data_IF_342146676272
#
_entry.id   IF_342146676272
#
_cell.length_a   1.000
_cell.length_b   1.000
_cell.length_c   1.000
_cell.angle_alpha   90.00
_cell.angle_beta   90.00
_cell.angle_gamma   90.00
#
_symmetry.space_group_name_H-M   'P 1'
#
loop_
_entity.id
_entity.type
_entity.pdbx_description
1 polymer ?
#
# COMPACT_ATOMS: atom_id res chain seq x y z
N UNK A 1 15.05 -20.20 9.51
CA UNK A 1 14.64 -19.90 7.96
C UNK A 1 14.31 -18.40 7.49
N UNK A 2 15.19 -17.60 6.69
CA UNK A 2 15.49 -16.47 6.12
C UNK A 2 14.07 -15.62 5.42
N UNK A 3 13.57 -14.73 5.27
CA UNK A 3 13.25 -13.79 4.41
C UNK A 3 13.70 -14.00 2.85
N UNK A 4 12.66 -14.17 1.77
CA UNK A 4 13.18 -13.72 0.70
C UNK A 4 12.33 -12.79 -0.01
N UNK A 5 13.10 -11.33 -0.39
CA UNK A 5 11.96 -10.14 -1.02
C UNK A 5 11.75 -10.12 -2.64
N UNK A 6 10.72 -9.75 -2.60
CA UNK A 6 10.08 -10.08 -3.92
C UNK A 6 8.97 -8.49 -4.33
N UNK A 7 9.51 -7.86 -5.59
CA UNK A 7 9.28 -6.71 -5.97
C UNK A 7 7.70 -7.41 -6.68
N UNK A 8 6.68 -6.70 -7.03
CA UNK A 8 5.55 -6.91 -7.53
C UNK A 8 4.52 -5.51 -8.09
N UNK A 9 3.99 -5.99 -9.18
CA UNK A 9 2.84 -4.79 -9.48
C UNK A 9 1.50 -5.27 -9.97
N UNK A 10 1.27 -4.25 -9.46
CA UNK A 10 -0.61 -4.65 -9.87
C UNK A 10 -0.89 -3.27 -10.58
N UNK A 11 -1.35 -3.78 -11.99
CA UNK A 11 -2.40 -2.62 -12.79
C UNK A 11 -3.44 -2.67 -12.52
N UNK A 12 -4.27 -1.38 -12.06
CA UNK A 12 -5.22 -0.54 -12.00
C UNK A 12 -6.09 -0.60 -12.79
N UNK A 13 -7.27 -1.96 -12.72
CA UNK A 13 -8.11 -1.88 -14.08
C UNK A 13 -9.23 -1.53 -13.86
N UNK A 14 -9.58 -1.51 -12.78
CA UNK A 14 -10.92 -0.56 -12.24
C UNK A 14 -10.83 0.56 -11.29
N UNK A 15 -10.98 1.50 -11.51
CA UNK A 15 -10.95 2.69 -10.35
C UNK A 15 -10.56 1.82 -9.14
N UNK A 16 -9.61 2.56 -8.43
CA UNK A 16 -9.33 2.34 -6.51
C UNK A 16 -9.69 3.16 -5.68
N UNK A 17 -10.98 2.50 -4.96
CA UNK A 17 -10.99 3.39 -3.61
C UNK A 17 -10.79 2.52 -2.32
N UNK A 18 -9.77 3.31 -1.59
CA UNK A 18 -8.60 3.17 -0.68
C UNK A 18 -9.90 4.48 0.87
N UNK A 19 -10.44 3.85 1.04
CA UNK A 19 -11.01 5.10 2.15
C UNK A 19 -10.05 5.44 3.42
N UNK A 20 -10.18 6.69 3.40
CA UNK A 20 -9.65 7.62 4.44
C UNK A 20 -10.96 8.64 5.26
N UNK A 21 -10.77 9.29 6.56
CA UNK A 21 -11.81 10.09 6.80
C UNK A 21 -12.82 11.01 5.94
N UNK A 22 -13.49 11.19 5.51
CA UNK A 22 -14.32 11.66 4.39
C UNK A 22 -14.30 13.42 4.93
N UNK A 23 -14.14 14.51 3.86
CA UNK A 23 -14.18 15.58 3.60
C UNK A 23 -15.51 16.35 3.53
N UNK A 24 -16.37 16.73 4.67
CA UNK A 24 -17.85 16.66 4.07
C UNK A 24 -18.64 15.59 3.57
N UNK A 25 -19.13 16.10 2.12
CA UNK A 25 -19.85 14.88 1.51
C UNK A 25 -19.04 14.19 0.39
N UNK A 26 -17.63 14.48 0.54
CA UNK A 26 -16.40 13.94 0.17
C UNK A 26 -15.93 12.75 0.72
N UNK A 27 -16.32 12.03 0.07
CA UNK A 27 -15.47 10.05 0.60
C UNK A 27 -13.76 10.14 0.00
N UNK A 28 -13.16 10.63 0.96
CA UNK A 28 -11.69 10.86 0.52
C UNK A 28 -10.65 8.91 0.05
N UNK A 29 -10.00 9.42 -0.50
CA UNK A 29 -8.90 8.00 -0.84
C UNK A 29 -7.91 8.07 -0.61
N UNK A 30 -7.08 7.26 -0.19
CA UNK A 30 -5.69 7.50 -0.19
C UNK A 30 -4.74 6.93 -1.19
N UNK A 31 -3.33 7.50 -1.68
CA UNK A 31 -2.87 7.33 -2.31
C UNK A 31 -1.79 6.31 -2.69
N UNK A 32 -1.98 5.37 -1.63
CA UNK A 32 -1.36 4.20 -1.90
C UNK A 32 -2.25 2.94 -0.76
N UNK A 33 -1.85 1.64 -1.29
CA UNK A 33 -2.47 0.23 -1.22
C UNK A 33 -2.06 -0.09 0.38
N UNK A 34 -2.44 0.31 1.49
CA UNK A 34 -2.18 -0.53 2.88
C UNK A 34 -1.99 -2.22 2.76
N UNK A 35 -1.09 -2.57 3.27
CA UNK A 35 -0.77 -4.52 3.45
C UNK A 35 -1.96 -4.74 3.74
N UNK A 36 -2.46 -4.29 4.80
CA UNK A 36 -4.06 -4.64 5.12
C UNK A 36 -5.09 -5.15 4.49
N UNK A 37 -5.33 -4.35 3.17
CA UNK A 37 -6.15 -4.08 2.23
C UNK A 37 -5.48 -5.62 0.99
N UNK A 38 -4.27 -5.28 0.89
CA UNK A 38 -3.97 -6.57 0.03
C UNK A 38 -4.22 -7.70 0.72
N UNK A 39 -3.65 -7.72 2.38
CA UNK A 39 -3.55 -9.06 3.05
C UNK A 39 -5.14 -9.88 2.45
N UNK A 40 -6.17 -8.53 2.84
CA UNK A 40 -7.59 -9.50 2.68
C UNK A 40 -8.08 -9.87 1.44
N UNK A 41 -7.37 -8.94 0.70
CA UNK A 41 -7.73 -9.45 -0.87
C UNK A 41 -6.86 -10.73 -1.53
N UNK A 42 -6.11 -10.69 -1.03
CA UNK A 42 -5.06 -12.11 -1.37
C UNK A 42 -5.63 -13.18 -0.87
N UNK A 43 -5.60 -13.11 0.77
CA UNK A 43 -6.62 -14.13 1.46
C UNK A 43 -8.20 -14.42 0.62
N UNK A 44 -9.01 -13.67 0.62
CA UNK A 44 -10.29 -13.75 -0.22
C UNK A 44 -9.45 -14.41 -2.03
N UNK A 45 -8.79 -14.11 -2.34
CA UNK A 45 -8.89 -15.01 -3.80
C UNK A 45 -7.45 -16.51 -4.03
N UNK A 46 -7.28 -16.12 -2.83
CA UNK A 46 -6.51 -17.46 -2.71
C UNK A 46 -7.46 -18.87 -1.57
N UNK A 47 -8.73 -18.62 -0.89
CA UNK A 47 -9.46 -18.97 -0.48
C UNK A 47 -10.38 -19.74 -1.61
N UNK A 48 -10.73 -18.94 -2.21
CA UNK A 48 -11.56 -18.76 -3.44
C UNK A 48 -10.94 -20.18 -4.68
N UNK A 49 -9.84 -19.75 -4.53
CA UNK A 49 -8.99 -21.03 -5.89
C UNK A 49 -8.76 -22.12 -4.91
N UNK A 50 -8.84 -22.11 -3.70
CA UNK A 50 -8.55 -23.58 -3.00
C UNK A 50 -9.72 -23.71 -2.27
N UNK A 51 -10.80 -23.69 -1.95
CA UNK A 51 -12.01 -23.70 -2.12
C UNK A 51 -13.07 -24.37 -2.75
N UNK A 52 -12.17 -25.61 -3.99
CA UNK A 52 -12.47 -25.96 -5.19
C UNK A 52 -13.81 -27.23 -4.61
N UNK A 53 -13.86 -27.87 -3.77
CA UNK A 53 -14.26 -28.60 -2.96
C UNK A 53 -15.12 -28.61 -1.69
N UNK A 54 -14.69 -27.66 -0.99
CA UNK A 54 -14.92 -27.29 0.50
C UNK A 54 -14.96 -26.45 1.11
N UNK A 55 -15.12 -26.24 2.57
CA UNK A 55 -15.88 -24.74 3.10
C UNK A 55 -15.07 -23.86 3.17
N UNK A 56 -14.86 -22.68 2.89
CA UNK A 56 -13.71 -21.45 2.59
C UNK A 56 -13.13 -21.38 3.85
N UNK A 57 -12.11 -21.67 4.32
CA UNK A 57 -10.93 -21.72 5.17
C UNK A 57 -10.18 -20.03 5.14
N UNK A 58 -10.64 -19.14 5.54
CA UNK A 58 -10.45 -17.97 5.35
C UNK A 58 -9.30 -17.40 6.30
N UNK A 59 -9.87 -17.56 7.51
CA UNK A 59 -9.18 -17.98 9.05
C UNK A 59 -7.91 -18.41 8.63
N UNK A 60 -7.83 -19.58 7.99
CA UNK A 60 -6.53 -20.54 8.02
C UNK A 60 -5.86 -19.93 7.13
N UNK A 61 -6.17 -19.59 6.09
CA UNK A 61 -5.35 -19.22 5.06
C UNK A 61 -4.85 -17.38 5.19
N UNK A 62 -6.24 -16.42 6.11
CA UNK A 62 -5.42 -15.30 6.42
C UNK A 62 -4.08 -15.20 7.65
N UNK A 63 -3.97 -16.06 8.25
CA UNK A 63 -3.48 -16.55 9.34
C UNK A 63 -1.45 -16.75 8.81
N UNK A 64 -2.06 -18.12 7.75
CA UNK A 64 -1.19 -18.44 6.87
C UNK A 64 0.04 -17.60 6.04
N UNK A 65 -0.81 -16.58 5.57
CA UNK A 65 -0.48 -15.06 5.06
C UNK A 65 0.28 -14.22 6.18
N UNK A 66 -0.14 -13.89 7.45
CA UNK A 66 0.35 -13.28 8.51
C UNK A 66 1.38 -14.05 9.26
N UNK A 67 1.85 -15.23 9.03
CA UNK A 67 2.86 -15.99 9.31
C UNK A 67 4.16 -15.87 8.79
N UNK A 68 3.68 -16.08 7.46
CA UNK A 68 4.66 -16.37 6.32
C UNK A 68 5.17 -15.73 5.50
N UNK A 69 4.40 -14.55 5.40
CA UNK A 69 4.69 -12.98 4.71
C UNK A 69 4.64 -11.97 4.80
N UNK A 70 5.38 -10.98 4.72
CA UNK A 70 5.35 -9.81 5.16
C UNK A 70 5.27 -8.48 4.11
N UNK A 71 3.96 -8.01 3.91
CA UNK A 71 3.06 -7.84 2.73
C UNK A 71 3.60 -5.76 3.26
N UNK A 72 4.42 -5.50 1.98
CA UNK A 72 4.10 -3.91 1.99
C UNK A 72 3.28 -3.06 1.11
N UNK A 73 3.16 -1.38 1.96
CA UNK A 73 2.50 -1.26 0.62
C UNK A 73 2.42 -0.76 -0.43
N UNK A 74 1.73 -0.96 -1.50
CA UNK A 74 2.00 -0.71 -2.90
C UNK A 74 1.30 1.15 -2.98
N UNK A 75 2.88 1.58 -4.05
CA UNK A 75 2.77 2.78 -4.42
C UNK A 75 2.09 3.05 -5.74
N UNK A 76 1.79 4.19 -6.29
CA UNK A 76 1.33 4.53 -7.47
C UNK A 76 2.66 4.27 -8.39
N UNK A 77 2.56 3.51 -9.61
CA UNK A 77 3.78 3.41 -10.19
C UNK A 77 3.44 3.98 -12.11
N UNK A 78 4.25 4.16 -12.52
CA UNK A 78 3.88 4.77 -13.98
C UNK A 78 5.26 3.79 -15.09
N UNK A 79 4.93 3.37 -15.96
CA UNK A 79 5.80 2.78 -16.69
C UNK A 79 7.08 3.50 -17.61
N UNK A 80 8.03 3.88 -17.66
CA UNK A 80 8.69 4.04 -18.40
C UNK A 80 10.06 3.56 -19.01
N UNK A 81 10.17 3.61 -19.75
CA UNK A 81 11.99 2.50 -20.49
C UNK A 81 11.56 0.80 -20.32
N UNK A 82 10.26 0.83 -20.01
CA UNK A 82 10.33 -0.66 -20.24
C UNK A 82 9.85 -1.76 -18.98
N UNK A 83 9.91 0.00 -17.49
CA UNK A 83 9.87 -0.87 -15.91
C UNK A 83 8.80 0.22 -15.61
N UNK A 84 7.96 -0.81 -14.59
CA UNK A 84 7.16 0.12 -13.85
C UNK A 84 7.99 0.79 -12.44
N UNK A 85 7.78 2.02 -12.22
CA UNK A 85 8.36 2.86 -11.70
C UNK A 85 7.51 3.52 -10.83
N UNK A 86 7.87 3.63 -9.58
CA UNK A 86 6.88 4.10 -8.33
C UNK A 86 6.75 5.52 -8.07
N UNK A 87 6.28 6.03 -7.54
CA UNK A 87 5.87 8.00 -6.81
C UNK A 87 6.03 7.49 -5.30
N UNK A 88 6.79 7.61 -4.78
CA UNK A 88 7.13 7.23 -2.94
C UNK A 88 6.71 8.78 -2.24
N UNK A 89 6.33 8.69 -1.19
CA UNK A 89 5.42 9.63 -0.11
C UNK A 89 7.01 10.14 0.00
N UNK A 90 7.21 11.24 0.44
CA UNK A 90 8.95 12.01 0.88
C UNK A 90 8.13 13.59 1.56
N UNK A 91 8.61 13.19 2.95
CA UNK A 91 8.23 14.75 3.42
C UNK A 91 9.75 15.66 3.27
N UNK A 92 9.27 16.98 2.92
CA UNK A 92 10.11 17.86 2.72
C UNK A 92 10.07 19.36 3.57
N UNK A 93 10.82 19.42 4.24
CA UNK A 93 10.91 21.18 4.98
C UNK A 93 10.76 22.21 3.99
N UNK A 94 9.48 22.88 4.52
CA UNK A 94 8.84 23.68 3.61
C UNK A 94 7.97 23.56 2.66
N UNK A 95 7.80 22.48 2.11
CA UNK A 95 7.03 21.61 1.32
C UNK A 95 6.17 20.99 1.52
N UNK A 96 6.15 20.38 2.69
CA UNK A 96 5.28 18.84 3.52
C UNK A 96 5.24 18.29 2.44
N UNK A 97 4.56 17.29 2.25
CA UNK A 97 4.95 15.96 1.66
C UNK A 97 4.66 16.04 -0.06
N UNK A 98 6.00 15.60 -0.94
CA UNK A 98 6.12 15.43 -2.18
C UNK A 98 6.28 13.77 -2.34
N UNK A 99 5.48 14.09 -3.80
CA UNK A 99 5.81 12.37 -4.83
C UNK A 99 7.33 12.55 -5.33
N UNK A 100 8.05 11.69 -4.69
CA UNK A 100 9.37 12.05 -5.66
C UNK A 100 9.11 10.38 -6.27
N UNK A 101 9.87 10.36 -7.63
CA UNK A 101 9.65 9.25 -8.81
C UNK A 101 10.81 8.40 -8.50
N UNK A 102 10.82 7.35 -8.29
CA UNK A 102 12.31 5.92 -8.50
C UNK A 102 13.18 6.68 -9.40
N UNK A 103 12.62 6.94 -10.49
CA UNK A 103 13.34 7.86 -11.66
C UNK A 103 14.16 8.56 -11.10
N UNK A 104 15.39 8.90 -11.13
CA UNK A 104 15.86 9.89 -10.54
C UNK A 104 15.83 11.21 -11.19
N UNK A 105 15.90 10.84 -12.75
CA UNK A 105 16.10 11.89 -13.83
C UNK A 105 14.48 12.83 -13.46
N UNK A 106 13.35 12.46 -12.81
CA UNK A 106 11.94 12.73 -12.72
C UNK A 106 12.34 14.03 -11.48
N UNK A 107 12.02 15.17 -11.42
CA UNK A 107 11.71 15.60 -10.36
C UNK A 107 10.78 15.19 -9.52
N UNK A 108 10.34 15.67 -8.10
CA UNK A 108 9.61 15.42 -7.55
C UNK A 108 8.21 16.30 -7.48
N UNK A 109 6.94 16.28 -7.55
CA UNK A 109 5.40 16.82 -7.40
C UNK A 109 5.04 16.72 -6.11
N UNK A 110 4.70 18.26 -5.95
CA UNK A 110 3.66 18.31 -5.04
C UNK A 110 2.69 17.42 -5.16
N UNK A 111 2.14 17.37 -3.30
CA UNK A 111 0.75 16.15 -3.21
C UNK A 111 -0.03 16.80 -3.63
N UNK A 112 -0.43 18.25 -3.98
CA UNK A 112 -1.47 18.81 -4.82
C UNK A 112 -1.91 18.17 -6.67
N UNK A 113 -0.34 18.55 -6.66
CA UNK A 113 -0.06 18.28 -8.38
C UNK A 113 0.10 17.18 -8.67
N UNK A 114 0.34 15.94 -7.61
CA UNK A 114 0.10 14.60 -7.71
C UNK A 114 -1.17 13.74 -7.60
N UNK A 115 -2.00 14.33 -6.58
CA UNK A 115 -3.45 14.69 -6.19
C UNK A 115 -4.48 14.34 -7.66
N UNK A 116 -3.99 15.65 -8.51
CA UNK A 116 -4.29 15.83 -10.04
C UNK A 116 -4.41 15.19 -10.98
N UNK A 117 -3.21 14.79 -10.90
CA UNK A 117 -2.69 14.33 -11.45
C UNK A 117 -3.44 11.89 -11.78
N UNK A 118 -3.72 11.75 -10.67
CA UNK A 118 -4.61 10.41 -10.43
C UNK A 118 -5.67 10.50 -9.82
N UNK A 119 -6.08 10.99 -8.89
CA UNK A 119 -7.67 11.06 -8.23
C UNK A 119 -8.38 11.67 -9.57
N UNK A 120 -9.40 11.16 -9.64
CA UNK A 120 -11.08 11.67 -10.00
C UNK A 120 -12.46 11.53 -8.76
N UNK A 121 -13.42 12.45 -8.89
CA UNK A 121 -14.40 12.24 -7.56
C UNK A 121 -15.61 11.66 -8.45
N UNK A 122 -16.07 10.62 -8.38
CA UNK A 122 -17.39 10.48 -9.05
C UNK A 122 -18.66 10.56 -8.35
N UNK A 123 -19.60 11.24 -8.36
CA UNK A 123 -20.97 11.58 -7.89
C UNK A 123 -21.33 10.63 -7.80
N UNK A 124 -22.23 10.12 -6.43
CA UNK A 124 -23.65 8.95 -6.33
C UNK A 124 -24.13 9.56 -5.28
N UNK A 125 -25.61 8.63 -5.58
CA UNK A 125 -26.80 9.30 -4.69
C UNK A 125 -27.81 8.08 -4.47
N UNK A 126 -27.91 7.53 -2.87
CA UNK A 126 -29.28 6.59 -3.01
C UNK A 126 -29.93 7.35 -3.84
N UNK A 127 -31.35 6.14 -4.08
CA UNK A 127 -32.73 6.44 -4.53
C UNK A 127 -33.88 5.66 -3.61
N UNK A 128 -34.45 6.31 -3.60
CA UNK A 128 -35.65 6.44 -2.29
C UNK A 128 -36.65 5.54 -3.03
N UNK A 129 -37.18 4.27 -3.05
CA UNK A 129 -37.41 3.08 -3.70
C UNK A 129 -39.15 3.46 -3.72
N UNK A 130 -39.77 4.21 -2.63
CA UNK A 130 -41.08 4.59 -2.69
C UNK A 130 -41.52 5.53 -3.65
N UNK A 131 -40.52 6.85 -4.11
CA UNK A 131 -40.72 8.17 -4.80
C UNK A 131 -40.25 7.70 -5.82
N UNK A 132 -39.39 6.82 -6.18
CA UNK A 132 -38.54 6.83 -7.30
C UNK A 132 -37.55 7.96 -7.78
N UNK A 133 -37.27 8.67 -6.47
CA UNK A 133 -36.59 9.81 -6.27
C UNK A 133 -34.85 9.09 -5.75
N UNK A 134 -33.92 10.83 -5.78
CA UNK A 134 -32.60 10.59 -5.18
C UNK A 134 -32.88 10.73 -3.35
N UNK A 135 -32.85 10.02 -2.73
CA UNK A 135 -33.45 10.03 -0.76
C UNK A 135 -32.12 11.41 -0.69
N UNK A 136 -33.02 12.07 -0.44
CA UNK A 136 -32.46 13.45 0.69
C UNK A 136 -31.75 13.47 1.16
N UNK A 137 -30.35 14.13 1.13
CA UNK A 137 -29.16 14.04 1.43
C UNK A 137 -28.31 12.98 1.55
N UNK A 138 -28.59 11.93 0.88
CA UNK A 138 -27.93 10.89 0.04
C UNK A 138 -26.81 11.43 -0.89
N UNK A 139 -26.36 12.51 -1.31
CA UNK A 139 -25.44 13.44 -2.81
C UNK A 139 -24.23 12.82 -1.52
N UNK A 140 -23.13 12.31 -2.56
CA UNK A 140 -21.90 12.15 -1.93
C UNK A 140 -20.64 12.15 -3.33
N UNK A 141 -19.64 12.12 -3.02
CA UNK A 141 -18.74 11.84 -4.42
C UNK A 141 -17.67 10.86 -3.74
N UNK A 142 -16.88 10.24 -4.31
CA UNK A 142 -16.01 9.24 -3.82
C UNK A 142 -15.05 9.49 -4.70
N UNK A 143 -13.64 9.96 -4.05
CA UNK A 143 -12.74 9.93 -4.71
C UNK A 143 -11.95 8.66 -4.92
N UNK A 144 -11.42 8.80 -6.49
CA UNK A 144 -10.95 7.14 -6.70
C UNK A 144 -9.32 7.54 -7.12
N UNK A 145 -8.50 6.33 -7.20
CA UNK A 145 -7.41 6.19 -8.33
C UNK A 145 -7.86 5.80 -9.30
N UNK A 146 -7.27 6.83 -10.15
CA UNK A 146 -7.72 6.50 -12.27
C UNK A 146 -6.65 5.18 -12.69
N UNK A 147 -7.58 4.57 -13.73
CA UNK A 147 -6.86 3.40 -14.01
C UNK A 147 -5.70 4.36 -15.26
N UNK A 148 -5.52 5.30 -15.61
CA UNK A 148 -4.90 5.61 -16.29
C UNK A 148 -4.44 7.34 -15.65
N UNK A 149 -3.13 7.77 -15.85
CA UNK A 149 -2.65 9.22 -15.33
C UNK A 149 -3.27 10.20 -16.01
N UNK A 150 -3.53 11.36 -15.82
CA UNK A 150 -3.82 12.54 -16.28
C UNK A 150 -2.40 13.38 -17.02
N UNK A 151 -2.27 13.24 -18.13
CA UNK A 151 -1.10 14.53 -18.60
C UNK A 151 -1.57 16.09 -19.00
N UNK A 152 -0.83 16.41 -20.02
CA UNK A 152 -1.06 17.67 -20.06
C UNK A 152 -2.09 17.83 -21.13
N UNK A 153 -1.76 16.59 -22.62
CA UNK A 153 -2.87 16.56 -23.37
C UNK A 153 -3.95 15.36 -23.15
N UNK A 154 -4.64 14.98 -21.67
CA UNK A 154 -5.28 14.04 -21.45
C UNK A 154 -4.45 12.78 -20.80
N UNK A 155 -5.50 11.49 -20.78
CA UNK A 155 -4.90 10.54 -20.37
C UNK A 155 -3.53 9.61 -20.80
N UNK A 156 -2.39 9.30 -20.26
CA UNK A 156 -1.51 8.20 -20.61
C UNK A 156 -1.60 7.33 -20.43
N UNK A 157 -1.11 6.61 -21.64
CA UNK A 157 -0.54 5.32 -21.51
C UNK A 157 0.44 4.52 -21.19
N UNK A 158 1.04 3.47 -20.68
CA UNK A 158 0.44 2.20 -20.17
C UNK A 158 -0.53 2.21 -18.84
N UNK A 159 -0.84 3.38 -18.48
CA UNK A 159 -1.79 3.58 -17.60
C UNK A 159 -1.41 3.51 -15.94
N UNK A 160 -1.91 3.33 -14.97
CA UNK A 160 -1.76 3.61 -13.55
C UNK A 160 -1.29 1.77 -13.26
N UNK A 161 -0.29 1.56 -12.02
CA UNK A 161 -0.12 0.47 -11.72
C UNK A 161 -0.09 0.68 -10.30
N UNK A 162 0.06 -0.29 -8.72
CA UNK A 162 0.38 -0.12 -8.04
C UNK A 162 1.92 -1.00 -7.73
N UNK A 163 2.64 -0.68 -7.39
CA UNK A 163 3.98 -1.11 -6.97
C UNK A 163 4.59 -1.25 -5.52
N UNK A 164 4.75 -2.07 -4.80
CA UNK A 164 5.15 -2.67 -3.65
C UNK A 164 6.49 -3.74 -3.72
N UNK A 165 6.31 -4.34 -2.21
CA UNK A 165 6.76 -5.44 -2.19
C UNK A 165 6.24 -6.59 -1.35
N UNK A 166 6.74 -7.65 -1.04
CA UNK A 166 6.34 -8.66 -0.46
C UNK A 166 7.73 -9.59 0.24
N UNK A 167 7.58 -10.07 1.40
CA UNK A 167 8.92 -10.64 2.09
C UNK A 167 8.14 -11.97 2.64
N UNK A 168 9.00 -13.26 1.82
CA UNK A 168 8.23 -14.49 2.43
C UNK A 168 9.12 -15.14 2.65
N UNK A 169 8.82 -16.48 3.61
CA UNK A 169 9.64 -17.23 4.32
C UNK A 169 9.79 -18.38 3.21
N UNK A 170 9.08 -18.58 2.67
CA UNK A 170 8.53 -20.13 2.37
C UNK A 170 8.44 -20.11 0.54
N UNK A 171 9.26 -20.93 -0.16
CA UNK A 171 8.80 -21.21 -1.69
C UNK A 171 7.54 -21.63 -2.02
N UNK A 172 6.59 -22.40 -1.33
CA UNK A 172 5.75 -23.34 -1.69
C UNK A 172 4.49 -21.60 -1.18
N UNK A 173 4.45 -21.31 -0.64
CA UNK A 173 4.07 -19.76 -0.20
C UNK A 173 4.31 -18.87 -1.89
N UNK A 174 5.19 -18.87 -2.11
CA UNK A 174 5.59 -17.88 -3.69
C UNK A 174 4.46 -18.60 -4.74
N UNK A 175 4.80 -19.90 -4.67
CA UNK A 175 3.86 -20.68 -5.79
C UNK A 175 2.74 -20.31 -5.46
N UNK A 176 1.94 -20.70 -4.47
CA UNK A 176 0.89 -19.85 -4.37
C UNK A 176 0.38 -18.66 -4.75
N UNK A 177 0.82 -17.92 -4.30
CA UNK A 177 0.78 -16.49 -4.33
C UNK A 177 1.17 -16.22 -6.52
N UNK A 178 2.14 -16.48 -6.91
CA UNK A 178 2.14 -16.53 -8.20
C UNK A 178 1.08 -17.25 -8.59
N UNK A 179 -0.11 -17.61 -8.65
CA UNK A 179 -1.13 -18.30 -9.38
C UNK A 179 -2.07 -17.27 -9.10
N UNK A 180 -2.05 -16.11 -8.21
CA UNK A 180 -3.22 -15.34 -7.84
C UNK A 180 -2.42 -14.18 -9.13
N UNK A 181 -3.51 -13.70 -10.38
CA UNK A 181 -3.39 -13.10 -11.29
C UNK A 181 -4.00 -11.88 -11.09
N UNK A 182 -5.14 -11.65 -10.52
CA UNK A 182 -6.33 -10.83 -9.75
C UNK A 182 -7.05 -11.05 -9.20
N UNK A 183 -6.95 -9.62 -8.46
CA UNK A 183 -7.86 -9.20 -6.90
C UNK A 183 -8.26 -8.02 -6.42
N UNK A 184 -9.65 -7.94 -6.06
CA UNK A 184 -10.34 -6.54 -5.72
C UNK A 184 -9.73 -6.22 -4.20
N UNK A 185 -9.55 -4.98 -4.57
CA UNK A 185 -8.57 -3.92 -3.46
C UNK A 185 -10.09 -3.34 -3.01
N UNK A 186 -10.14 -2.70 -1.66
CA UNK A 186 -10.30 -1.27 -1.19
C UNK A 186 -12.08 -1.71 -1.33
N UNK A 187 -12.94 -0.31 -1.23
CA UNK A 187 -14.01 -0.22 -0.81
C UNK A 187 -15.22 -0.55 -2.47
N UNK A 188 -16.37 -0.04 -2.01
CA UNK A 188 -17.07 0.03 -3.26
C UNK A 188 -16.75 -1.77 -4.24
N UNK A 189 -16.23 -3.11 -3.95
CA UNK A 189 -15.90 -3.49 -4.98
C UNK A 189 -16.59 -4.50 -5.35
N UNK A 190 -18.07 -4.80 -4.77
CA UNK A 190 -19.54 -4.94 -5.37
C UNK A 190 -19.88 -4.30 -6.56
N UNK A 191 -19.75 -3.12 -6.49
CA UNK A 191 -19.84 -1.78 -7.15
C UNK A 191 -18.99 -1.70 -8.59
N UNK A 192 -18.57 -2.35 -8.77
CA UNK A 192 -16.96 -2.33 -10.26
C UNK A 192 -15.83 -1.32 -9.69
N UNK A 193 -15.40 -1.49 -8.22
CA UNK A 193 -14.58 -0.78 -8.16
C UNK A 193 -13.13 -2.02 -7.74
N UNK A 194 -11.96 -1.46 -7.58
CA UNK A 194 -10.64 -1.96 -6.79
C UNK A 194 -10.38 -2.99 -7.59
N UNK A 195 -10.48 -3.43 -8.97
CA UNK A 195 -10.09 -4.27 -9.47
C UNK A 195 -8.74 -4.25 -10.12
N UNK A 196 -7.55 -4.98 -9.81
CA UNK A 196 -6.30 -4.95 -9.96
C UNK A 196 -5.69 -6.42 -10.28
N UNK A 197 -4.59 -6.07 -11.53
CA UNK A 197 -4.45 -7.38 -12.38
C UNK A 197 -2.90 -7.18 -12.37
N UNK A 198 -1.97 -8.30 -11.46
CA UNK A 198 -0.43 -9.05 -11.34
C UNK A 198 0.00 -8.68 -12.87
N UNK A 199 1.36 -7.76 -12.85
CA UNK A 199 2.39 -7.56 -13.66
C UNK A 199 3.08 -8.00 -13.84
N UNK A 200 3.48 -9.47 -14.51
CA UNK A 200 4.44 -10.33 -14.32
C UNK A 200 4.18 -11.63 -13.35
N UNK A 201 4.71 -11.89 -13.29
CA UNK A 201 5.73 -12.74 -11.39
C UNK A 201 6.19 -11.83 -10.96
N UNK A 202 6.14 -12.46 -9.29
CA UNK A 202 6.82 -12.09 -8.28
C UNK A 202 8.17 -12.00 -8.84
N UNK A 203 8.96 -10.77 -8.68
CA UNK A 203 10.31 -10.63 -9.25
C UNK A 203 11.15 -10.29 -7.89
N UNK A 204 12.23 -11.34 -7.94
CA UNK A 204 13.33 -11.20 -6.77
C UNK A 204 14.16 -9.41 -6.63
N UNK A 205 13.82 -9.22 -5.55
CA UNK A 205 15.27 -8.02 -5.54
C UNK A 205 15.95 -8.01 -4.11
N UNK A 206 16.79 -7.04 -3.86
CA UNK A 206 17.98 -6.99 -2.74
C UNK A 206 17.30 -6.08 -2.12
N UNK A 207 16.83 -4.56 -2.60
CA UNK A 207 16.51 -3.47 -2.37
C UNK A 207 15.65 -3.36 -1.89
N UNK A 208 14.99 -2.84 -0.78
CA UNK A 208 13.21 -2.40 -0.84
C UNK A 208 13.21 -0.45 -1.24
N UNK A 209 12.76 -0.43 -2.71
CA UNK A 209 12.96 0.71 -3.00
C UNK A 209 14.06 1.50 -2.91
N UNK A 210 15.34 0.58 -2.78
CA UNK A 210 16.63 1.12 -3.04
C UNK A 210 17.80 1.25 -2.09
N UNK A 211 16.32 1.23 -0.64
CA UNK A 211 17.10 0.68 0.91
C UNK A 211 17.51 -0.38 0.78
N UNK A 212 17.98 -0.40 1.75
CA UNK A 212 18.62 -1.86 2.46
C UNK A 212 17.86 -2.40 3.24
N UNK A 213 17.96 -3.67 3.09
CA UNK A 213 16.88 -4.78 3.92
C UNK A 213 17.90 -5.76 4.85
N UNK A 214 17.13 -6.34 5.84
CA UNK A 214 17.91 -7.92 6.80
C UNK A 214 16.70 -8.62 6.67
N UNK A 215 17.13 -9.75 6.03
CA UNK A 215 15.95 -10.61 5.54
C UNK A 215 16.51 -11.95 7.00
N UNK A 216 17.27 -12.01 7.46
CA UNK A 216 17.34 -12.53 8.38
C UNK A 216 16.51 -12.83 10.07
N UNK A 217 16.31 -13.28 11.06
CA UNK A 217 15.58 -12.60 12.41
C UNK A 217 14.27 -13.71 11.91
N UNK A 218 13.20 -12.89 12.69
CA UNK A 218 11.90 -12.80 12.88
C UNK A 218 11.13 -12.29 12.53
N UNK A 219 11.29 -11.02 12.03
CA UNK A 219 10.44 -10.06 11.31
C UNK A 219 11.93 -9.26 10.09
N UNK A 220 11.57 -9.44 8.73
CA UNK A 220 12.62 -8.46 7.99
C UNK A 220 12.92 -7.27 8.45
N UNK A 221 13.82 -6.64 8.29
CA UNK A 221 13.99 -4.71 8.73
C UNK A 221 14.05 -4.52 7.01
N UNK A 222 13.93 -2.97 6.97
CA UNK A 222 14.22 -2.17 6.36
C UNK A 222 15.35 -0.89 6.55
N UNK A 223 16.13 -0.61 6.70
CA UNK A 223 17.38 0.51 6.64
C UNK A 223 17.13 1.55 5.95
N UNK A 224 16.19 2.92 6.40
CA UNK A 224 15.67 3.61 5.81
C UNK A 224 15.50 4.63 6.31
N UNK A 225 15.58 6.05 5.29
CA UNK A 225 15.24 7.57 6.30
C UNK A 225 14.41 7.95 6.12
N UNK A 226 13.54 7.63 4.93
CA UNK A 226 11.86 7.62 4.59
C UNK A 226 10.77 6.71 4.95
N UNK A 227 9.65 6.23 5.62
CA UNK A 227 9.29 5.77 5.79
C UNK A 227 8.12 5.50 4.72
N UNK A 228 7.86 4.14 4.38
CA UNK A 228 7.33 3.11 3.06
C UNK A 228 5.94 2.45 3.81
N UNK A 229 5.87 2.81 5.06
CA UNK A 229 4.51 2.63 5.66
C UNK A 229 4.15 3.29 6.72
N UNK A 230 2.67 2.96 7.37
CA UNK A 230 2.39 3.06 8.88
C UNK A 230 3.28 2.92 9.59
N UNK A 231 4.14 3.76 10.67
CA UNK A 231 5.24 3.26 11.77
C UNK A 231 5.03 4.06 12.68
N UNK A 232 5.22 2.82 14.03
CA UNK A 232 5.33 3.21 15.71
C UNK A 232 6.91 3.44 15.62
N UNK A 233 6.92 4.49 16.15
CA UNK A 233 7.92 4.81 16.70
C UNK A 233 8.23 4.27 18.25
N UNK A 234 9.46 3.57 18.71
CA UNK A 234 9.99 3.53 20.09
C UNK A 234 9.69 4.90 20.72
N UNK A 235 11.07 4.66 21.52
CA UNK A 235 11.60 6.11 22.49
C UNK A 235 12.36 7.50 21.33
N UNK A 236 12.78 7.15 20.50
CA UNK A 236 13.64 7.69 19.51
C UNK A 236 12.38 8.89 18.65
N UNK A 237 11.17 9.00 18.91
CA UNK A 237 10.19 10.16 18.39
C UNK A 237 10.91 11.59 17.43
N UNK A 238 11.88 11.56 18.27
CA UNK A 238 12.55 13.27 17.96
C UNK A 238 13.66 13.52 16.66
N UNK A 239 13.45 12.30 15.74
CA UNK A 239 14.00 12.57 14.78
C UNK A 239 13.35 12.50 13.46
N UNK A 240 11.91 12.22 13.60
CA UNK A 240 10.74 12.45 12.55
C UNK A 240 10.52 13.54 11.85
N UNK A 241 10.12 13.85 10.87
CA UNK A 241 8.74 14.80 10.63
C UNK A 241 8.23 14.06 9.39
N UNK A 242 7.38 14.95 9.36
CA UNK A 242 5.93 14.21 8.82
C UNK A 242 4.66 14.30 9.66
N UNK A 243 3.46 13.88 8.78
CA UNK A 243 2.33 13.64 9.37
C UNK A 243 2.06 12.45 9.98
N UNK A 244 1.25 12.55 11.09
CA UNK A 244 0.81 11.43 11.95
C UNK A 244 -0.80 11.03 11.41
N UNK A 245 -1.14 9.52 11.89
CA UNK A 245 -2.45 9.13 11.30
C UNK A 245 -2.23 7.99 12.56
N UNK A 246 -3.93 7.98 12.72
CA UNK A 246 -4.67 6.75 13.37
C UNK A 246 -5.18 5.76 11.92
N UNK A 247 -4.52 4.83 11.89
CA UNK A 247 -4.90 3.57 11.15
C UNK A 247 -5.93 2.30 11.93
N UNK A 248 -7.03 2.81 11.24
CA UNK A 248 -8.46 1.93 11.76
C UNK A 248 -9.19 1.37 10.45
N UNK A 249 -9.35 0.03 10.62
CA UNK A 249 -9.91 -1.23 9.66
C UNK A 249 -11.50 -1.77 10.42
N UNK A 250 -11.93 -2.33 9.25
CA UNK A 250 -13.34 -2.98 9.74
C UNK A 250 -12.67 -4.35 9.34
N UNK A 251 -12.97 -4.96 10.55
CA UNK A 251 -12.65 -6.48 10.57
C UNK A 251 -14.40 -7.20 11.44
N UNK A 252 -15.07 -7.54 9.64
CA UNK A 252 -16.55 -7.89 9.68
C UNK A 252 -17.21 -6.82 10.21
N UNK A 253 -17.86 -6.55 11.17
CA UNK A 253 -18.71 -5.62 11.83
C UNK A 253 -18.09 -4.67 13.02
N UNK A 254 -16.81 -5.42 12.94
CA UNK A 254 -16.11 -4.35 14.44
C UNK A 254 -14.82 -3.44 13.86
N UNK A 255 -14.80 -2.26 14.54
CA UNK A 255 -13.76 -1.52 14.59
C UNK A 255 -13.09 -2.26 14.54
N UNK A 256 -11.82 -2.44 14.50
CA UNK A 256 -10.57 -2.60 14.47
C UNK A 256 -9.51 -1.95 14.28
N UNK A 257 -9.18 -1.20 15.43
CA UNK A 257 -8.19 0.53 15.71
C UNK A 257 -6.64 -0.20 15.74
N UNK A 258 -6.59 -1.78 15.72
CA UNK A 258 -5.18 -1.87 16.24
C UNK A 258 -4.68 -2.29 17.75
N UNK A 259 -3.84 -2.80 17.75
CA UNK A 259 -2.94 -2.81 19.43
C UNK A 259 -3.08 -1.56 19.81
N UNK A 260 -2.35 -0.27 19.23
CA UNK A 260 -1.98 0.69 19.25
C UNK A 260 -2.91 1.97 19.08
N UNK A 261 -3.22 2.81 20.66
CA UNK A 261 -4.13 4.05 20.41
C UNK A 261 -3.69 5.05 20.25
N UNK A 262 -2.24 5.39 19.73
CA UNK A 262 -1.37 6.55 19.57
C UNK A 262 -1.43 6.15 17.73
N UNK A 263 -1.41 7.98 17.00
CA UNK A 263 -1.40 8.05 15.74
C UNK A 263 0.33 7.57 15.95
N UNK A 264 0.26 6.58 14.44
CA UNK A 264 1.51 6.37 13.61
C UNK A 264 1.94 7.40 12.67
N UNK A 265 3.25 7.35 12.50
CA UNK A 265 3.99 8.46 11.69
C UNK A 265 3.40 7.39 10.31
N UNK A 266 2.77 8.89 9.31
CA UNK A 266 2.47 8.16 8.00
C UNK A 266 3.32 8.10 7.20
N UNK A 267 3.25 7.20 6.11
CA UNK A 267 4.23 6.84 4.78
C UNK A 267 4.57 8.24 4.31
N UNK A 268 6.07 8.50 4.32
CA UNK A 268 6.82 9.61 3.75
C UNK A 268 7.45 10.40 4.85
N UNK A 269 6.83 10.12 5.74
CA UNK A 269 7.69 10.91 6.87
C UNK A 269 9.55 10.39 6.73
N UNK A 270 9.91 11.53 7.14
CA UNK A 270 11.31 11.24 6.53
C UNK A 270 12.32 11.61 8.18
N UNK A 271 13.19 10.98 8.73
CA UNK A 271 14.23 11.30 9.73
C UNK A 271 15.36 11.53 8.79
N UNK A 272 16.39 12.47 9.74
CA UNK A 272 17.56 12.94 9.37
C UNK A 272 18.90 11.78 9.23
N UNK A 273 18.78 10.88 10.26
CA UNK A 273 19.41 9.48 9.79
C UNK A 273 18.24 8.18 9.16
N UNK A 274 19.56 7.43 8.93
CA UNK A 274 18.84 6.47 8.34
C UNK A 274 18.57 5.51 9.38
N UNK A 275 16.86 5.16 9.57
CA UNK A 275 16.43 3.80 11.03
C UNK A 275 16.39 3.21 10.17
N UNK A 276 16.06 1.60 11.12
CA UNK A 276 16.23 0.66 11.06
C UNK A 276 14.42 0.16 11.55
N UNK A 277 13.55 -0.59 10.41
CA UNK A 277 12.08 -0.56 10.92
C UNK A 277 11.95 -2.46 10.70
N UNK A 278 11.46 -2.85 11.39
CA UNK A 278 10.87 -4.37 11.62
C UNK A 278 9.44 -3.96 10.96
N UNK A 279 9.19 -5.05 9.34
CA UNK A 279 8.36 -4.85 9.16
C UNK A 279 7.22 -6.18 9.83
N UNK A 280 6.28 -5.69 10.33
CA UNK A 280 4.85 -6.42 11.25
C UNK A 280 4.35 -7.52 10.21
N UNK A 281 3.41 -8.01 10.70
CA UNK A 281 2.64 -9.26 10.30
C UNK A 281 1.44 -8.57 9.59
N UNK A 282 1.08 -6.97 10.30
CA UNK A 282 -0.25 -6.40 9.53
C UNK A 282 0.27 -5.20 8.05
N UNK A 283 2.00 -5.18 8.09
CA UNK A 283 2.64 -4.42 7.19
C UNK A 283 2.58 -3.00 7.80
N UNK A 284 2.30 -2.31 8.52
CA UNK A 284 2.95 -1.52 9.85
C UNK A 284 3.97 -2.16 10.44
N UNK A 285 5.24 -0.83 10.77
CA UNK A 285 6.13 -0.94 11.09
C UNK A 285 6.58 -0.42 12.21
N UNK A 286 7.76 -0.96 12.96
CA UNK A 286 8.41 -0.66 14.45
C UNK A 286 9.45 -0.26 14.38
N UNK A 287 9.78 0.57 15.09
CA UNK A 287 11.67 1.03 15.07
C UNK A 287 12.27 0.52 16.15
N UNK A 288 13.15 -0.34 15.53
CA UNK A 288 14.06 -1.15 16.65
C UNK A 288 14.95 0.00 17.56
N UNK A 289 15.05 -0.48 18.62
CA UNK A 289 15.76 0.44 20.06
C UNK A 289 17.46 0.16 19.78
N UNK A 290 17.66 -1.49 18.87
CA UNK A 290 18.73 -1.33 18.67
C UNK A 290 19.61 -0.52 17.14
N UNK A 291 20.51 0.82 17.36
CA UNK A 291 21.24 1.00 16.99
C UNK A 291 22.56 0.26 16.86
N UNK A 292 22.70 -1.07 15.53
CA UNK A 292 23.50 -1.68 14.82
C UNK A 292 24.35 -1.05 13.81
N UNK A 293 25.02 -0.69 13.91
CA UNK A 293 26.41 0.00 12.64
C UNK A 293 25.99 -1.04 11.45
N UNK A 294 25.81 -0.19 10.69
CA UNK A 294 25.53 -0.48 8.98
C UNK A 294 27.03 -1.74 9.00
N UNK A 295 26.70 -2.97 8.32
CA UNK A 295 27.91 -3.75 8.39
C UNK A 295 28.71 -2.83 7.11
N UNK A 296 29.83 -2.36 7.35
CA UNK A 296 30.70 -2.07 6.28
C UNK A 296 31.02 -2.83 5.34
N UNK A 297 30.91 -2.44 4.12
CA UNK A 297 31.23 -3.23 2.83
C UNK A 297 32.72 -3.57 3.27
N UNK A 298 32.82 -4.92 3.31
CA UNK A 298 34.37 -5.72 3.32
C UNK A 298 34.35 -5.30 1.60
N UNK A 299 34.93 -4.42 1.34
CA UNK A 299 35.38 -4.34 -0.51
C UNK A 299 36.84 -5.24 -0.69
N UNK A 300 36.90 -6.71 -0.90
CA UNK A 300 37.93 -7.57 -1.24
C UNK A 300 37.79 -8.49 -2.53
#
# INVERSE_FOLDING_TARGET
>A
MSWALYRWTWRVRAPLYLGRPPAGSLNRTRLFVPARAMWGALTAELTRHEAKDGAPKYEDIGGTLRDRARIGYLFPAEYIEGKWRAWLPEYRGGNGLVWKHEDTRKSHLSDRSFRHRILDARPGTSIDPRVDAAEDGSLRETECIQTRWRGADGFTAPGVAMTGYVFLREDTLRHRMDSIRQVFVGGDTRYGLGLMEREGKLVPDERFFGDCVELDGDSPIVATSVLRAHAAVGESESSLSGARERVVGWDGNRLDAGEREEPLWAPGSKSTSRLRWHVLDRGTWAGTSESRAPPTARYG
#
